data_IF_777201331534
#
_entry.id   IF_777201331534
#
_cell.length_a   1.000
_cell.length_b   1.000
_cell.length_c   1.000
_cell.angle_alpha   90.00
_cell.angle_beta   90.00
_cell.angle_gamma   90.00
#
_symmetry.space_group_name_H-M   'P 1'
#
loop_
_entity.id
_entity.type
_entity.pdbx_description
1 polymer ?
#
# COMPACT_ATOMS: atom_id res chain seq x y z
N UNK A 1 3.55 -0.29 -18.11
CA UNK A 1 3.93 -0.04 -16.47
C UNK A 1 4.74 -1.50 -16.04
N UNK A 2 5.59 -1.33 -15.85
CA UNK A 2 5.95 -2.34 -14.54
C UNK A 2 6.35 -1.66 -12.64
N UNK A 3 4.77 -1.80 -12.40
CA UNK A 3 5.01 -1.64 -11.30
C UNK A 3 5.79 -2.29 -9.97
N UNK A 4 6.15 -3.46 -10.30
CA UNK A 4 6.77 -3.96 -8.58
C UNK A 4 7.94 -4.52 -9.62
N UNK A 5 9.49 -4.04 -9.32
CA UNK A 5 10.61 -4.02 -9.86
C UNK A 5 11.37 -4.27 -8.70
N UNK A 6 11.92 -5.24 -8.94
CA UNK A 6 13.67 -5.99 -7.89
C UNK A 6 13.00 -6.07 -6.49
N UNK A 7 11.67 -6.88 -6.57
CA UNK A 7 10.48 -7.35 -5.93
C UNK A 7 11.62 -7.98 -4.25
N UNK A 8 12.30 -8.98 -4.93
CA UNK A 8 13.20 -9.58 -4.48
C UNK A 8 14.18 -8.99 -3.24
N UNK A 9 14.67 -8.06 -3.29
CA UNK A 9 15.46 -6.91 -2.81
C UNK A 9 14.89 -5.92 -2.21
N UNK A 10 13.74 -5.74 -2.48
CA UNK A 10 13.08 -4.31 -1.95
C UNK A 10 12.20 -4.83 -0.71
N UNK A 11 11.46 -5.78 -0.93
CA UNK A 11 10.35 -5.73 -0.82
C UNK A 11 10.07 -7.27 -0.09
N UNK A 12 9.88 -7.20 1.45
CA UNK A 12 9.45 -8.74 2.38
C UNK A 12 8.26 -9.52 1.70
N UNK A 13 7.56 -8.98 0.75
CA UNK A 13 5.81 -9.50 0.42
C UNK A 13 6.15 -11.00 0.00
N UNK A 14 7.42 -11.19 -0.63
CA UNK A 14 7.62 -12.14 -1.33
C UNK A 14 8.39 -13.83 0.02
N UNK A 15 8.77 -13.90 1.03
CA UNK A 15 9.55 -14.13 1.51
C UNK A 15 9.88 -15.83 0.78
N UNK A 16 9.61 -16.37 1.28
CA UNK A 16 10.48 -17.76 0.62
C UNK A 16 9.61 -18.46 -0.42
N UNK A 17 9.05 -17.61 -1.00
CA UNK A 17 8.18 -18.12 -2.38
C UNK A 17 9.36 -17.69 -3.67
N UNK A 18 9.38 -18.34 -4.64
CA UNK A 18 11.12 -18.36 -5.86
C UNK A 18 9.92 -17.61 -6.86
N UNK A 19 8.14 -17.72 -6.65
CA UNK A 19 7.42 -17.03 -7.91
C UNK A 19 6.13 -16.59 -7.19
N UNK A 20 5.86 -15.58 -7.58
CA UNK A 20 4.38 -14.56 -6.98
C UNK A 20 3.86 -13.61 -8.50
N UNK A 21 2.03 -13.75 -8.84
CA UNK A 21 1.54 -12.70 -9.70
C UNK A 21 2.02 -11.95 -9.19
N UNK A 22 1.42 -10.93 -10.12
CA UNK A 22 1.55 -8.93 -9.75
C UNK A 22 0.38 -9.07 -9.19
N UNK A 23 -0.98 -9.49 -9.48
CA UNK A 23 -1.85 -9.35 -8.82
C UNK A 23 -2.29 -9.75 -7.55
N UNK A 24 -1.47 -10.87 -6.80
CA UNK A 24 -1.28 -11.46 -5.94
C UNK A 24 -0.15 -10.50 -4.95
N UNK A 25 1.13 -9.66 -5.63
CA UNK A 25 1.63 -8.70 -4.61
C UNK A 25 1.03 -7.17 -4.63
N UNK A 26 0.29 -7.12 -5.92
CA UNK A 26 -0.93 -6.02 -5.59
C UNK A 26 -1.80 -6.04 -4.18
N UNK A 27 -2.30 -7.40 -3.74
CA UNK A 27 -3.02 -7.82 -3.06
C UNK A 27 -2.08 -7.76 -1.36
N UNK A 28 -1.17 -8.29 -1.70
CA UNK A 28 -0.27 -8.35 -0.24
C UNK A 28 0.36 -6.24 0.02
N UNK A 29 0.76 -5.82 -1.25
CA UNK A 29 0.64 -4.76 -1.18
C UNK A 29 -0.14 -3.67 -0.10
N UNK A 30 -1.70 -3.67 -1.10
CA UNK A 30 -2.93 -3.19 -0.51
C UNK A 30 -2.90 -3.65 1.03
N UNK A 31 -2.72 -4.42 1.68
CA UNK A 31 -3.11 -4.92 2.76
C UNK A 31 -1.78 -3.97 3.69
N UNK A 32 -1.13 -4.17 3.57
CA UNK A 32 0.85 -3.54 4.48
C UNK A 32 0.11 -2.08 4.38
N UNK A 33 -0.14 -1.56 3.09
CA UNK A 33 -0.58 0.01 3.39
C UNK A 33 -1.61 0.39 3.99
N UNK A 34 -2.96 -0.41 4.02
CA UNK A 34 -3.80 -0.03 4.95
C UNK A 34 -3.59 -0.23 6.49
N UNK A 35 -2.73 -1.31 6.49
CA UNK A 35 -2.45 -1.32 8.30
C UNK A 35 -1.63 -0.36 8.99
N UNK A 36 -0.99 0.55 7.52
CA UNK A 36 0.34 1.37 8.29
C UNK A 36 -0.56 2.58 7.90
N UNK A 37 -1.47 2.59 7.09
CA UNK A 37 -2.83 4.02 7.32
C UNK A 37 -3.45 4.18 8.91
N UNK A 38 -3.72 2.91 9.12
CA UNK A 38 -4.68 2.49 9.97
C UNK A 38 -3.79 2.85 11.43
N UNK A 39 -2.49 1.77 11.58
CA UNK A 39 -1.46 2.57 12.95
C UNK A 39 -1.21 4.31 12.87
N UNK A 40 -0.78 5.17 11.61
CA UNK A 40 -0.62 6.16 11.34
C UNK A 40 -1.53 6.86 12.02
N UNK A 41 -2.99 6.81 11.73
CA UNK A 41 -4.42 7.67 11.85
C UNK A 41 -4.26 7.73 13.15
N UNK A 42 -4.23 6.54 14.26
CA UNK A 42 -4.48 6.12 15.31
C UNK A 42 -3.12 7.05 16.23
N UNK A 43 -2.10 7.09 15.45
CA UNK A 43 -1.19 8.41 16.02
C UNK A 43 -1.39 9.68 15.75
N UNK A 44 -2.60 9.94 15.28
CA UNK A 44 -2.86 11.20 14.94
C UNK A 44 -1.57 12.40 13.95
N UNK A 45 -0.93 11.24 13.43
CA UNK A 45 -0.44 11.67 12.25
C UNK A 45 -1.55 12.33 11.02
N UNK A 46 -1.01 13.17 10.14
CA UNK A 46 -1.82 14.21 9.52
C UNK A 46 -1.58 13.00 7.77
N UNK A 47 -2.39 11.83 8.06
CA UNK A 47 -2.60 10.98 6.78
C UNK A 47 -3.76 10.82 6.62
N UNK A 48 -4.67 10.62 5.41
CA UNK A 48 -6.34 10.20 5.19
C UNK A 48 -6.58 8.75 6.11
N UNK A 49 -8.05 9.49 6.64
CA UNK A 49 -8.40 8.04 7.23
C UNK A 49 -8.63 7.15 6.08
N UNK A 50 -8.26 5.91 6.82
CA UNK A 50 -8.62 4.42 5.96
C UNK A 50 -9.59 3.69 6.29
N UNK A 51 -10.64 3.93 5.14
CA UNK A 51 -12.12 3.12 5.41
C UNK A 51 -12.18 1.59 5.15
N UNK A 52 -11.54 1.30 4.29
CA UNK A 52 -11.45 -0.28 3.86
C UNK A 52 -10.43 -0.62 2.67
N UNK A 53 -10.16 -1.88 2.74
CA UNK A 53 -9.30 -2.45 2.14
C UNK A 53 -9.75 -3.99 1.21
N UNK A 54 -10.32 -3.99 -0.43
CA UNK A 54 -10.41 -4.72 -0.83
C UNK A 54 -9.61 -5.29 -2.24
N UNK A 55 -8.88 -6.58 -1.68
CA UNK A 55 -7.71 -7.45 -2.71
C UNK A 55 -6.68 -6.38 -2.76
N UNK A 56 -6.45 -5.84 -3.90
CA UNK A 56 -5.55 -5.06 -4.37
C UNK A 56 -6.08 -3.26 -4.25
N UNK A 57 -6.83 -2.74 -3.69
CA UNK A 57 -7.44 -1.53 -3.77
C UNK A 57 -7.69 -1.27 -1.82
N UNK A 58 -7.47 -0.46 -1.95
CA UNK A 58 -7.38 0.35 -0.74
C UNK A 58 -8.69 2.00 -1.09
N UNK A 59 -9.56 1.84 0.10
CA UNK A 59 -10.43 3.19 0.05
C UNK A 59 -10.07 3.63 1.25
N UNK A 60 -9.95 5.20 1.05
CA UNK A 60 -9.87 5.99 2.12
C UNK A 60 -10.46 7.75 1.90
N UNK A 61 -10.14 8.22 2.86
CA UNK A 61 -10.70 9.64 2.78
C UNK A 61 -10.25 10.23 1.58
N UNK A 62 -10.81 11.66 0.96
CA UNK A 62 -10.53 12.32 0.12
C UNK A 62 -10.43 13.25 0.58
N UNK A 63 -8.92 13.76 -0.15
CA UNK A 63 -8.26 15.39 0.95
C UNK A 63 -8.22 16.02 -0.86
N UNK A 64 -9.34 17.26 -0.42
CA UNK A 64 -8.63 18.39 -1.44
C UNK A 64 -7.04 19.18 -1.38
N UNK A 65 -6.35 18.68 -1.60
CA UNK A 65 -5.00 19.55 -1.65
C UNK A 65 -4.45 19.01 -2.87
N UNK A 66 -3.49 20.30 -3.13
CA UNK A 66 -2.77 19.91 -4.21
C UNK A 66 -1.25 19.52 -4.40
N UNK A 67 -1.26 18.41 -5.20
CA UNK A 67 0.27 17.89 -4.77
C UNK A 67 1.80 18.98 -4.94
N UNK A 68 2.50 18.25 -3.82
CA UNK A 68 3.51 19.61 -4.09
C UNK A 68 4.49 19.18 -4.92
N UNK A 69 4.75 19.44 -6.09
CA UNK A 69 6.26 19.57 -6.80
C UNK A 69 7.01 20.67 -6.94
N UNK A 70 8.05 19.88 -6.85
CA UNK A 70 9.22 21.25 -6.96
C UNK A 70 10.18 20.87 -8.00
#
# INVERSE_FOLDING_TARGET
RISFRSIKRNRDYLQHRQHASWLYLARLAALKEFSYLKALHAHKFPVPEPVDVNRHAVLMEHIDAIPFRE
#
